data_IF_226088005135
#
_entry.id   IF_226088005135
#
_cell.length_a   1.000
_cell.length_b   1.000
_cell.length_c   1.000
_cell.angle_alpha   90.00
_cell.angle_beta   90.00
_cell.angle_gamma   90.00
#
_symmetry.space_group_name_H-M   'P 1'
#
loop_
_entity.id
_entity.type
_entity.pdbx_description
1 polymer ?
#
# COMPACT_ATOMS: atom_id res chain seq x y z
N UNK A 1 7.88 20.32 25.15
CA UNK A 1 7.52 19.45 25.62
C UNK A 1 6.43 18.97 24.74
N UNK A 2 6.48 18.02 23.85
CA UNK A 2 5.30 17.61 22.84
C UNK A 2 5.15 16.06 23.36
N UNK A 3 3.70 16.82 23.78
CA UNK A 3 3.04 14.79 24.00
C UNK A 3 2.69 14.50 22.99
N UNK A 4 3.52 13.23 22.34
CA UNK A 4 3.34 12.35 21.30
C UNK A 4 1.83 11.69 21.83
N UNK A 5 0.89 12.10 21.89
CA UNK A 5 -0.61 11.59 21.88
C UNK A 5 -1.11 11.74 20.78
N UNK A 6 -1.35 10.35 20.43
CA UNK A 6 -2.25 10.72 19.26
C UNK A 6 -3.85 11.34 19.15
N UNK A 7 -3.47 12.44 18.26
CA UNK A 7 -4.86 13.11 18.48
C UNK A 7 -6.24 12.79 17.90
N UNK A 8 -7.42 12.22 18.33
CA UNK A 8 -8.71 11.94 17.75
C UNK A 8 -9.15 12.67 16.59
N UNK A 9 -9.90 11.76 15.49
CA UNK A 9 -10.44 13.15 15.06
C UNK A 9 -11.29 13.81 15.41
N UNK A 10 -11.92 13.90 16.08
CA UNK A 10 -12.91 14.50 16.56
C UNK A 10 -12.37 15.61 17.14
N UNK A 11 -11.11 15.48 17.83
CA UNK A 11 -10.51 16.77 18.27
C UNK A 11 -10.06 17.86 16.67
N UNK A 12 -10.17 16.81 16.12
CA UNK A 12 -9.02 17.89 14.49
C UNK A 12 -10.30 18.28 13.91
N UNK A 13 -11.78 17.55 13.89
CA UNK A 13 -13.21 18.52 13.45
C UNK A 13 -12.92 19.58 14.10
N UNK A 14 -13.06 19.54 15.40
CA UNK A 14 -13.54 20.75 16.38
C UNK A 14 -12.22 21.44 16.11
N UNK A 15 -10.94 21.16 15.91
CA UNK A 15 -9.87 22.55 15.61
C UNK A 15 -10.59 23.04 14.21
N UNK A 16 -10.98 22.56 13.50
CA UNK A 16 -11.43 23.23 12.12
C UNK A 16 -13.09 23.88 12.21
N UNK A 17 -13.44 23.17 12.97
CA UNK A 17 -15.00 23.94 13.56
C UNK A 17 -14.76 25.06 14.33
N UNK A 18 -13.91 25.34 15.03
CA UNK A 18 -13.64 26.71 15.81
C UNK A 18 -12.75 27.55 14.80
N UNK A 19 -12.17 27.20 14.28
CA UNK A 19 -11.18 28.06 12.65
C UNK A 19 -12.43 28.70 12.12
N UNK A 20 -12.97 28.01 11.57
CA UNK A 20 -13.87 28.14 10.13
C UNK A 20 -15.28 28.64 10.66
N UNK A 21 -16.17 28.35 11.48
CA UNK A 21 -17.40 28.91 12.02
C UNK A 21 -17.48 29.61 13.08
N UNK A 22 -16.15 29.68 13.97
CA UNK A 22 -16.02 31.05 14.92
C UNK A 22 -14.58 31.91 14.90
N UNK A 23 -14.27 31.45 13.86
CA UNK A 23 -13.30 32.56 13.18
C UNK A 23 -12.01 32.69 14.62
N UNK A 24 -11.88 31.90 15.41
CA UNK A 24 -11.06 31.46 16.83
C UNK A 24 -9.07 31.30 16.43
N UNK A 25 -8.69 32.88 17.05
CA UNK A 25 -7.58 32.24 16.71
C UNK A 25 -6.67 31.14 16.95
N UNK A 26 -5.84 30.38 16.19
CA UNK A 26 -5.02 28.77 16.50
C UNK A 26 -4.47 29.16 18.22
N UNK A 27 -3.84 30.25 18.97
CA UNK A 27 -3.30 30.41 19.94
C UNK A 27 -4.22 30.36 21.27
N UNK A 28 -5.50 30.54 20.76
CA UNK A 28 -6.71 30.06 21.95
C UNK A 28 -7.42 28.70 21.39
N UNK A 29 -7.44 28.31 20.46
CA UNK A 29 -7.54 27.22 19.94
C UNK A 29 -6.74 25.69 20.94
N UNK A 30 -5.57 26.18 21.21
CA UNK A 30 -4.47 25.81 21.55
C UNK A 30 -4.75 25.35 23.19
N UNK A 31 -5.42 26.49 23.99
CA UNK A 31 -4.70 26.80 25.04
C UNK A 31 -6.42 26.14 25.91
N UNK A 32 -7.35 26.14 24.58
CA UNK A 32 -8.77 25.74 24.79
C UNK A 32 -8.95 24.25 24.84
N UNK A 33 -8.29 23.66 24.10
CA UNK A 33 -8.49 22.11 23.60
C UNK A 33 -7.01 21.57 24.27
N UNK A 34 -6.18 22.18 25.09
CA UNK A 34 -4.48 21.69 25.56
C UNK A 34 -4.03 21.21 24.46
N UNK A 35 -3.90 21.68 23.48
CA UNK A 35 -3.18 21.00 21.82
C UNK A 35 -2.36 21.81 22.08
N UNK A 36 -1.00 21.33 21.31
CA UNK A 36 0.43 22.13 20.98
C UNK A 36 0.23 22.94 20.01
N UNK A 37 0.51 24.13 20.03
CA UNK A 37 0.13 25.52 18.73
C UNK A 37 0.36 24.83 17.41
N UNK A 38 2.01 24.17 18.00
CA UNK A 38 2.27 23.20 16.41
C UNK A 38 1.14 22.27 15.24
N UNK A 39 0.63 21.23 16.78
CA UNK A 39 0.11 20.55 16.01
C UNK A 39 -1.59 21.20 15.55
N UNK A 40 -2.34 22.12 16.14
CA UNK A 40 -3.08 23.12 15.24
C UNK A 40 -3.24 23.47 13.82
N UNK A 41 -2.03 24.26 14.23
CA UNK A 41 -1.23 24.78 12.77
C UNK A 41 -0.91 23.93 11.82
N UNK A 42 -1.16 22.35 11.79
CA UNK A 42 -0.86 21.74 11.21
C UNK A 42 -2.06 21.31 10.53
N UNK A 43 -2.63 20.77 11.45
CA UNK A 43 -4.04 20.33 11.37
C UNK A 43 -5.17 21.65 10.38
N UNK A 44 -4.70 22.74 10.46
CA UNK A 44 -5.26 23.59 9.50
C UNK A 44 -4.79 23.94 8.25
N UNK A 45 -3.43 23.67 8.31
CA UNK A 45 -2.71 23.73 6.69
C UNK A 45 -3.19 22.49 6.42
N UNK A 46 -3.40 21.00 6.49
CA UNK A 46 -4.55 20.11 5.97
C UNK A 46 -4.97 19.96 5.37
N UNK A 47 -5.86 21.04 6.26
CA UNK A 47 -7.57 21.11 5.76
C UNK A 47 -7.49 22.00 4.51
N UNK A 48 -6.68 22.77 4.69
CA UNK A 48 -6.74 24.15 3.71
C UNK A 48 -5.92 23.20 2.22
N UNK A 49 -5.03 22.49 2.04
CA UNK A 49 -4.60 22.14 0.86
C UNK A 49 -5.77 20.76 0.55
N UNK A 50 -6.40 20.40 1.24
CA UNK A 50 -7.08 19.53 0.80
C UNK A 50 -8.45 19.68 0.27
N UNK A 51 -8.59 21.01 0.02
CA UNK A 51 -9.81 21.55 -0.57
C UNK A 51 -11.21 20.96 -0.14
N UNK A 52 -11.52 21.32 1.17
CA UNK A 52 -12.97 21.82 1.69
C UNK A 52 -13.82 20.11 1.74
N UNK A 53 -14.07 19.99 3.26
CA UNK A 53 -14.52 19.40 3.55
C UNK A 53 -14.84 18.70 5.11
N UNK A 54 -14.21 17.87 4.73
CA UNK A 54 -13.47 17.07 5.80
C UNK A 54 -12.53 16.54 6.06
N UNK A 55 -11.99 16.48 7.56
CA UNK A 55 -10.20 15.88 7.57
C UNK A 55 -10.22 14.60 7.39
N UNK A 56 -10.41 14.70 5.72
CA UNK A 56 -10.41 13.41 5.86
C UNK A 56 -9.10 12.48 5.86
N UNK A 57 -9.30 11.59 6.93
CA UNK A 57 -8.31 10.62 7.40
C UNK A 57 -7.37 10.58 5.82
N UNK A 58 -5.66 11.02 6.06
CA UNK A 58 -5.06 10.53 4.64
C UNK A 58 -5.84 9.14 4.63
N UNK A 59 -6.28 8.93 3.73
CA UNK A 59 -6.93 7.48 3.20
C UNK A 59 -5.70 6.77 2.73
N UNK A 60 -4.56 6.33 3.74
CA UNK A 60 -3.48 5.30 4.17
C UNK A 60 -2.99 5.41 2.31
N UNK A 61 -2.23 6.49 1.77
CA UNK A 61 -2.25 6.85 0.46
C UNK A 61 -1.03 5.51 0.44
N UNK A 62 -1.56 4.98 -0.64
CA UNK A 62 -0.31 3.75 -0.89
C UNK A 62 1.17 3.91 -0.49
N UNK A 63 1.43 4.20 0.50
CA UNK A 63 2.73 4.94 1.56
C UNK A 63 3.87 3.47 1.63
N UNK A 64 4.82 3.64 0.55
CA UNK A 64 5.73 2.46 0.02
C UNK A 64 6.55 2.83 -0.94
N UNK A 65 7.61 1.96 -1.13
CA UNK A 65 8.39 1.59 -2.40
C UNK A 65 7.06 1.63 -3.26
N UNK A 66 6.74 1.71 -4.85
CA UNK A 66 6.79 1.06 -5.49
C UNK A 66 6.56 0.13 -5.86
N UNK A 67 5.45 -1.29 -6.11
CA UNK A 67 6.15 -2.23 -6.68
C UNK A 67 6.79 -2.41 -7.98
N UNK A 68 7.67 -3.72 -7.61
CA UNK A 68 8.71 -3.91 -8.61
C UNK A 68 7.51 -4.30 -9.93
N UNK A 69 7.07 -5.07 -9.88
CA UNK A 69 5.81 -5.57 -10.94
C UNK A 69 4.35 -4.71 -11.01
N UNK A 70 4.43 -4.13 -12.30
CA UNK A 70 3.01 -2.85 -12.18
C UNK A 70 1.66 -4.08 -12.82
N UNK A 71 0.88 -3.06 -12.59
CA UNK A 71 -0.05 -3.84 -13.06
C UNK A 71 -0.66 -4.57 -14.73
N UNK A 72 -0.15 -4.06 -14.96
CA UNK A 72 0.19 -4.48 -16.59
C UNK A 72 1.38 -6.09 -16.64
N UNK A 73 2.40 -6.19 -15.71
CA UNK A 73 2.69 -7.23 -15.71
C UNK A 73 1.93 -8.20 -14.76
N UNK A 74 1.62 -8.26 -13.87
CA UNK A 74 0.64 -8.96 -13.09
C UNK A 74 -0.83 -9.60 -14.32
N UNK A 75 -1.22 -8.83 -14.80
CA UNK A 75 -2.04 -9.20 -15.63
C UNK A 75 -1.28 -10.32 -16.99
N UNK A 76 -0.29 -9.69 -17.30
CA UNK A 76 0.38 -10.98 -18.03
C UNK A 76 0.59 -12.07 -17.33
N UNK A 77 1.27 -12.36 -16.06
CA UNK A 77 1.35 -13.13 -15.23
C UNK A 77 0.02 -14.17 -14.88
N UNK A 78 -1.25 -13.40 -15.17
CA UNK A 78 -2.15 -13.97 -14.72
C UNK A 78 -2.62 -14.72 -15.95
N UNK A 79 -2.73 -13.90 -17.68
CA UNK A 79 -2.69 -14.58 -18.60
C UNK A 79 -1.93 -15.77 -18.95
N UNK A 80 -0.47 -15.61 -18.44
CA UNK A 80 -0.01 -16.98 -18.74
C UNK A 80 -0.55 -18.22 -17.58
N UNK A 81 -0.78 -18.13 -16.49
CA UNK A 81 -1.55 -19.24 -15.66
C UNK A 81 -2.58 -19.75 -16.68
N UNK A 82 -3.23 -18.59 -16.66
CA UNK A 82 -4.58 -19.14 -18.07
C UNK A 82 -4.39 -20.15 -19.02
N UNK A 83 -3.59 -19.58 -19.73
CA UNK A 83 -2.77 -20.41 -20.58
C UNK A 83 -1.97 -21.75 -20.78
N UNK A 84 -1.36 -21.69 -19.58
CA UNK A 84 -0.39 -22.82 -19.13
C UNK A 84 -0.82 -23.15 -17.50
N UNK A 85 -1.57 -23.67 -16.51
CA UNK A 85 -1.88 -24.10 -15.47
C UNK A 85 -0.91 -24.50 -14.71
N UNK A 86 0.41 -25.70 -15.65
CA UNK A 86 1.00 -26.62 -14.77
C UNK A 86 2.60 -25.41 -14.54
N UNK A 87 2.58 -24.41 -15.64
CA UNK A 87 4.12 -23.31 -15.15
C UNK A 87 4.52 -23.18 -14.15
N UNK A 88 5.76 -23.46 -13.97
CA UNK A 88 6.61 -22.83 -12.76
C UNK A 88 7.42 -21.60 -12.74
N UNK A 89 7.35 -21.34 -11.53
CA UNK A 89 7.82 -19.87 -11.02
C UNK A 89 8.99 -19.37 -11.50
N UNK A 90 9.74 -20.04 -12.05
CA UNK A 90 11.21 -19.92 -12.83
C UNK A 90 11.09 -19.71 -14.56
N UNK A 91 9.92 -20.50 -14.95
CA UNK A 91 9.63 -20.26 -16.41
C UNK A 91 9.03 -18.70 -16.52
N UNK A 92 8.02 -18.43 -15.50
CA UNK A 92 6.99 -16.91 -15.31
C UNK A 92 8.35 -16.32 -15.07
N UNK A 93 9.54 -16.71 -14.25
CA UNK A 93 10.49 -15.72 -14.08
C UNK A 93 10.98 -14.89 -15.52
N UNK A 94 11.44 -16.16 -16.35
CA UNK A 94 12.24 -16.24 -17.41
C UNK A 94 11.60 -15.39 -18.68
N UNK A 95 9.90 -15.82 -18.85
CA UNK A 95 8.99 -15.24 -19.66
C UNK A 95 8.74 -13.36 -19.15
N UNK A 96 8.54 -13.04 -18.11
CA UNK A 96 8.41 -11.88 -17.46
C UNK A 96 10.20 -11.17 -18.00
N UNK A 97 11.14 -11.46 -17.96
CA UNK A 97 12.24 -11.21 -18.18
C UNK A 97 12.00 -10.86 -19.88
N UNK A 98 11.53 -11.94 -20.49
CA UNK A 98 11.77 -11.76 -22.09
C UNK A 98 10.65 -10.82 -22.83
N UNK A 99 9.19 -10.85 -22.35
CA UNK A 99 8.48 -10.24 -22.70
C UNK A 99 8.39 -8.56 -21.93
N UNK A 100 8.53 -8.76 -20.72
CA UNK A 100 7.87 -7.24 -20.30
C UNK A 100 9.49 -6.56 -19.78
N UNK A 101 10.63 -6.94 -20.09
CA UNK A 101 12.19 -6.65 -19.68
C UNK A 101 11.80 -6.18 -17.76
N UNK A 102 11.26 -7.53 -17.10
CA UNK A 102 11.26 -7.23 -15.52
C UNK A 102 12.10 -8.32 -14.97
N UNK A 103 13.03 -7.84 -14.09
CA UNK A 103 13.80 -8.90 -12.92
C UNK A 103 13.30 -9.09 -12.14
N UNK A 104 12.71 -9.87 -11.96
CA UNK A 104 11.83 -10.22 -10.31
C UNK A 104 12.39 -11.23 -9.53
N UNK A 105 11.82 -11.15 -8.19
CA UNK A 105 12.54 -12.85 -7.47
C UNK A 105 11.14 -13.87 -7.59
N UNK A 106 11.39 -14.90 -7.81
CA UNK A 106 10.55 -15.87 -7.36
C UNK A 106 9.42 -15.58 -6.51
N UNK A 107 10.05 -15.16 -5.16
CA UNK A 107 9.00 -14.83 -3.84
C UNK A 107 7.96 -13.71 -4.48
N UNK A 108 8.09 -12.73 -4.98
CA UNK A 108 7.69 -11.36 -5.73
C UNK A 108 6.74 -11.67 -6.70
N UNK A 109 6.83 -12.82 -7.55
CA UNK A 109 5.47 -13.54 -8.42
C UNK A 109 4.95 -14.13 -7.61
N UNK A 110 4.71 -15.42 -6.78
CA UNK A 110 4.33 -15.84 -6.07
C UNK A 110 3.26 -14.86 -5.07
N UNK A 111 4.04 -13.58 -4.66
CA UNK A 111 3.39 -12.93 -3.56
C UNK A 111 2.44 -11.96 -4.81
N UNK A 112 2.48 -12.38 -5.51
CA UNK A 112 1.70 -11.64 -6.82
C UNK A 112 0.57 -11.90 -7.04
N UNK A 113 0.76 -12.99 -7.29
CA UNK A 113 -0.46 -14.65 -7.83
C UNK A 113 -1.34 -14.43 -6.53
N UNK A 114 -0.92 -14.36 -5.46
CA UNK A 114 -1.52 -14.94 -4.16
C UNK A 114 -2.40 -13.77 -3.96
N UNK A 115 -1.76 -12.85 -4.03
CA UNK A 115 -2.46 -10.92 -3.71
C UNK A 115 -4.05 -11.30 -4.72
N UNK A 116 -3.81 -11.86 -6.12
CA UNK A 116 -4.83 -12.05 -7.00
C UNK A 116 -5.43 -13.06 -6.72
N UNK A 117 -5.38 -14.36 -5.39
CA UNK A 117 -6.12 -15.15 -5.31
C UNK A 117 -5.89 -16.35 -5.84
N UNK A 118 -4.79 -16.53 -5.96
CA UNK A 118 -4.23 -18.06 -6.67
C UNK A 118 -3.26 -18.53 -5.49
N UNK A 119 -4.24 -20.04 -5.97
CA UNK A 119 -3.45 -21.15 -4.70
C UNK A 119 -2.13 -22.21 -5.55
N UNK A 120 -1.19 -22.84 -4.99
CA UNK A 120 -0.37 -23.30 -5.16
C UNK A 120 -0.78 -24.78 -4.67
N UNK A 121 -1.14 -25.62 -6.03
CA UNK A 121 -1.44 -27.13 -5.68
C UNK A 121 -0.27 -27.66 -4.83
N UNK A 122 0.29 -28.23 -4.00
CA UNK A 122 1.50 -28.74 -4.06
C UNK A 122 1.39 -30.25 -4.08
N UNK A 123 2.16 -30.62 -5.58
CA UNK A 123 2.18 -32.03 -5.99
C UNK A 123 3.81 -32.39 -4.90
N UNK A 124 3.23 -33.67 -4.44
CA UNK A 124 4.23 -34.10 -3.78
C UNK A 124 4.86 -35.22 -4.89
N UNK A 125 6.44 -34.75 -5.09
CA UNK A 125 7.04 -35.00 -6.05
C UNK A 125 7.56 -36.78 -5.70
N UNK A 126 7.10 -37.45 -5.94
CA UNK A 126 7.68 -39.61 -5.94
C UNK A 126 9.15 -38.84 -6.79
N UNK A 127 10.22 -38.81 -6.17
CA UNK A 127 11.43 -38.64 -6.45
C UNK A 127 11.54 -39.99 -7.79
N UNK A 128 11.54 -39.32 -9.04
CA UNK A 128 12.07 -40.02 -10.51
C UNK A 128 13.07 -40.18 -10.78
N UNK A 129 14.34 -40.75 -10.45
CA UNK A 129 15.74 -41.09 -10.45
C UNK A 129 16.06 -41.25 -11.91
N UNK A 130 16.35 -40.30 -12.61
CA UNK A 130 16.55 -40.50 -13.56
C UNK A 130 18.35 -40.94 -13.52
N UNK A 131 18.63 -42.14 -13.59
CA UNK A 131 19.48 -43.09 -14.08
C UNK A 131 19.98 -43.37 -15.39
N UNK A 132 21.23 -42.64 -15.85
CA UNK A 132 21.73 -42.58 -17.25
C UNK A 132 22.15 -44.05 -17.40
N UNK A 133 21.97 -44.77 -18.67
CA UNK A 133 22.34 -45.54 -18.55
C UNK A 133 23.71 -45.23 -19.69
N UNK A 134 25.19 -46.33 -18.71
CA UNK A 134 26.34 -46.13 -19.29
C UNK A 134 26.30 -47.59 -19.92
#
# INVERSE_FOLDING_TARGET
MGTNQHISNDTKKLVIHLRENRGRKPAEISADLNICLSSVRKILRRYRLDNQGVYAQPTYRVMGRPQILQTADVDFLIALVERTPDIYLVEMQAELRDVCNVETSLLTIWRALRRRGFTRKRVRAQKVEYTAPV
#
